data_IF_114085832720
#
_entry.id   IF_114085832720
#
_cell.length_a   1.000
_cell.length_b   1.000
_cell.length_c   1.000
_cell.angle_alpha   90.00
_cell.angle_beta   90.00
_cell.angle_gamma   90.00
#
_symmetry.space_group_name_H-M   'P 1'
#
loop_
_entity.id
_entity.type
_entity.pdbx_description
1 polymer ?
#
# COMPACT_ATOMS: atom_id res chain seq x y z
N UNK A 1 -9.86 -3.62 24.62
CA UNK A 1 -10.25 -3.21 25.87
C UNK A 1 -11.57 -2.73 26.86
N UNK A 2 -11.78 -1.61 25.95
CA UNK A 2 -13.45 -1.26 26.42
C UNK A 2 -14.30 -2.13 25.76
N UNK A 3 -14.08 -2.45 24.88
CA UNK A 3 -14.92 -3.76 24.08
C UNK A 3 -15.14 -4.73 24.71
N UNK A 4 -13.73 -5.79 24.92
CA UNK A 4 -13.73 -6.65 26.26
C UNK A 4 -14.09 -6.60 27.53
N UNK A 5 -14.11 -5.19 28.05
CA UNK A 5 -14.99 -4.72 29.14
C UNK A 5 -16.20 -5.35 29.37
N UNK A 6 -16.99 -4.34 28.25
CA UNK A 6 -18.79 -4.15 28.13
C UNK A 6 -19.20 -5.47 27.84
N UNK A 7 -18.71 -6.40 26.62
CA UNK A 7 -18.89 -7.65 26.47
C UNK A 7 -18.85 -8.38 28.47
N UNK A 8 -17.65 -8.33 28.77
CA UNK A 8 -17.86 -8.85 30.07
C UNK A 8 -18.55 -8.44 31.14
N UNK A 9 -19.44 -7.51 31.15
CA UNK A 9 -20.56 -6.20 31.41
C UNK A 9 -21.62 -6.76 31.02
N UNK A 10 -22.02 -7.51 29.94
CA UNK A 10 -22.95 -8.45 29.14
C UNK A 10 -23.73 -7.29 28.59
N UNK A 11 -23.10 -6.12 27.95
CA UNK A 11 -23.24 -5.24 27.25
C UNK A 11 -22.82 -5.47 25.96
N UNK A 12 -24.08 -5.29 25.00
CA UNK A 12 -23.96 -5.92 23.67
C UNK A 12 -23.30 -4.83 22.93
N UNK A 13 -22.06 -5.09 22.22
CA UNK A 13 -21.09 -3.90 21.18
C UNK A 13 -21.70 -4.14 20.25
N UNK A 14 -21.74 -3.05 19.89
CA UNK A 14 -22.02 -2.68 18.61
C UNK A 14 -20.93 -2.86 17.38
N UNK A 15 -21.42 -3.78 16.92
CA UNK A 15 -19.76 -4.28 15.18
C UNK A 15 -19.79 -3.47 14.47
N UNK A 16 -21.18 -2.46 13.99
CA UNK A 16 -21.34 -1.47 12.90
C UNK A 16 -19.76 -0.62 12.76
N UNK A 17 -19.60 -0.10 11.54
CA UNK A 17 -18.52 0.17 11.05
C UNK A 17 -18.71 1.93 11.33
N UNK A 18 -20.27 2.28 10.98
CA UNK A 18 -20.40 3.42 11.50
C UNK A 18 -22.36 3.78 11.31
N UNK A 19 -22.57 4.53 12.00
CA UNK A 19 -24.08 4.90 11.98
C UNK A 19 -24.70 4.67 10.67
N UNK A 20 -24.20 4.74 9.44
CA UNK A 20 -24.73 4.92 8.38
C UNK A 20 -24.38 3.04 7.72
N UNK A 21 -24.34 2.27 8.21
CA UNK A 21 -24.23 0.82 7.91
C UNK A 21 -24.14 0.09 9.28
N UNK A 22 -25.17 -0.86 9.43
CA UNK A 22 -25.10 -1.83 10.19
C UNK A 22 -24.43 -3.72 10.43
N UNK A 23 -22.71 -2.92 9.28
CA UNK A 23 -22.16 -3.97 9.32
C UNK A 23 -20.69 -3.96 9.71
N UNK A 24 -20.30 -4.74 9.79
CA UNK A 24 -18.37 -4.41 9.82
C UNK A 24 -17.99 -4.32 9.00
N UNK A 25 -16.65 -3.93 8.45
CA UNK A 25 -15.92 -3.91 7.26
C UNK A 25 -15.58 -5.31 7.01
N UNK A 26 -15.85 -6.71 7.40
CA UNK A 26 -15.43 -7.55 6.64
C UNK A 26 -17.00 -8.15 6.18
N UNK A 27 -18.21 -8.01 6.73
CA UNK A 27 -19.32 -8.33 6.19
C UNK A 27 -19.52 -7.38 5.10
N UNK A 28 -19.36 -5.94 4.41
CA UNK A 28 -19.26 -5.34 4.11
C UNK A 28 -18.13 -5.40 2.77
N UNK A 29 -17.12 -6.14 2.88
CA UNK A 29 -16.35 -7.20 1.47
C UNK A 29 -17.02 -8.16 1.18
N UNK A 30 -17.58 -8.74 2.15
CA UNK A 30 -18.47 -10.18 1.42
C UNK A 30 -19.55 -9.09 0.52
N UNK A 31 -20.54 -8.21 1.60
CA UNK A 31 -21.66 -7.92 0.22
C UNK A 31 -20.96 -7.13 -0.95
N UNK A 32 -20.09 -6.72 -1.17
CA UNK A 32 -19.41 -5.63 -2.43
C UNK A 32 -18.96 -7.01 -3.56
N UNK A 33 -18.26 -7.87 -2.39
CA UNK A 33 -18.08 -9.29 -3.60
C UNK A 33 -18.97 -10.01 -4.19
N UNK A 34 -20.12 -10.53 -3.23
CA UNK A 34 -21.38 -11.17 -3.76
C UNK A 34 -22.08 -10.96 -5.10
N UNK A 35 -22.66 -9.43 -4.34
CA UNK A 35 -23.29 -9.13 -4.92
C UNK A 35 -22.71 -8.28 -6.23
N UNK A 36 -21.03 -8.17 -6.15
CA UNK A 36 -20.51 -7.25 -7.55
C UNK A 36 -20.93 -6.16 -7.14
N UNK A 37 -20.89 -5.21 -6.42
CA UNK A 37 -21.48 -3.84 -6.37
C UNK A 37 -20.07 -3.01 -6.99
N UNK A 38 -20.33 -1.94 -7.30
CA UNK A 38 -18.63 -1.32 -7.80
C UNK A 38 -19.26 0.12 -7.50
N UNK A 39 -20.02 0.41 -6.85
CA UNK A 39 -20.28 2.18 -6.31
C UNK A 39 -20.71 2.35 -4.88
N UNK A 40 -20.20 3.19 -4.28
CA UNK A 40 -20.60 3.81 -3.12
C UNK A 40 -21.92 3.78 -3.13
N UNK A 41 -22.55 4.50 -3.94
CA UNK A 41 -24.13 4.81 -4.06
C UNK A 41 -24.83 3.61 -4.41
N UNK A 42 -24.67 2.86 -4.98
CA UNK A 42 -25.37 1.39 -4.74
C UNK A 42 -25.27 0.80 -3.64
N UNK A 43 -24.15 0.65 -2.73
CA UNK A 43 -23.75 -0.09 -1.49
C UNK A 43 -24.48 0.69 -0.57
N UNK A 44 -24.68 2.15 -0.74
CA UNK A 44 -25.60 2.71 0.23
C UNK A 44 -26.89 2.62 0.54
N UNK A 45 -27.44 2.54 -0.67
CA UNK A 45 -28.90 2.38 -1.26
C UNK A 45 -28.95 1.28 -0.48
N UNK A 46 -28.67 -0.16 -0.91
CA UNK A 46 -29.24 -1.34 -0.55
C UNK A 46 -29.15 -1.73 0.66
N UNK A 47 -27.91 -1.21 1.40
CA UNK A 47 -27.14 -1.91 2.76
C UNK A 47 -27.06 -1.09 3.89
N UNK A 48 -27.26 0.01 3.80
CA UNK A 48 -26.84 1.79 4.36
C UNK A 48 -28.22 2.94 4.51
N UNK A 49 -28.01 3.78 5.17
CA UNK A 49 -28.83 4.69 4.39
C UNK A 49 -27.85 6.22 4.51
N UNK A 50 -28.30 7.48 4.46
CA UNK A 50 -27.80 8.53 4.30
C UNK A 50 -26.59 9.10 2.95
N UNK A 51 -25.81 9.93 3.53
CA UNK A 51 -24.77 10.31 2.42
C UNK A 51 -23.42 9.49 3.01
N UNK A 52 -22.71 9.16 4.06
CA UNK A 52 -21.93 8.43 4.16
C UNK A 52 -21.10 9.61 5.14
N UNK A 53 -20.50 8.87 6.03
CA UNK A 53 -19.23 10.05 6.49
C UNK A 53 -17.93 9.53 6.19
N UNK A 54 -16.66 9.94 7.09
CA UNK A 54 -15.49 10.34 6.66
C UNK A 54 -14.59 8.60 7.67
N UNK A 55 -15.51 7.85 7.86
CA UNK A 55 -15.42 6.72 8.60
C UNK A 55 -15.89 5.27 7.35
N UNK A 56 -16.69 5.29 6.82
CA UNK A 56 -17.04 4.61 6.33
C UNK A 56 -17.47 4.59 4.13
N UNK A 57 -16.64 5.69 3.84
CA UNK A 57 -16.31 6.20 2.90
C UNK A 57 -15.37 5.74 2.52
N UNK A 58 -13.90 6.10 3.09
CA UNK A 58 -12.43 5.58 2.84
C UNK A 58 -12.65 4.09 3.59
N UNK A 59 -13.12 3.41 4.12
CA UNK A 59 -13.44 2.45 4.24
C UNK A 59 -13.86 1.30 2.81
N UNK A 60 -15.30 1.88 2.30
CA UNK A 60 -15.70 1.58 0.86
C UNK A 60 -14.52 1.45 0.06
N UNK A 61 -14.11 2.84 -0.65
CA UNK A 61 -13.03 3.15 -1.46
C UNK A 61 -11.62 1.84 -1.34
N UNK A 62 -11.41 1.78 -0.16
CA UNK A 62 -10.56 0.58 0.33
C UNK A 62 -11.05 -0.84 -0.21
N UNK A 63 -12.60 -1.29 0.12
CA UNK A 63 -13.04 -2.41 -0.15
C UNK A 63 -13.11 -2.12 -1.76
N UNK A 64 -13.61 -1.34 -2.38
CA UNK A 64 -13.96 -1.08 -3.95
C UNK A 64 -12.30 -1.42 -4.58
N UNK A 65 -11.85 -0.59 -4.19
CA UNK A 65 -9.98 -0.96 -4.97
C UNK A 65 -9.71 -2.51 -5.09
N UNK A 66 -9.86 -2.76 -3.25
CA UNK A 66 -8.85 -4.35 -2.82
C UNK A 66 -10.07 -5.48 -4.06
N UNK A 67 -11.42 -5.35 -4.49
CA UNK A 67 -12.09 -5.91 -4.96
C UNK A 67 -11.94 -6.17 -6.80
N UNK A 68 -11.69 -4.86 -7.43
CA UNK A 68 -11.82 -4.83 -8.46
C UNK A 68 -10.81 -4.04 -8.60
N UNK A 69 -10.03 -3.18 -7.97
CA UNK A 69 -8.54 -2.27 -8.89
C UNK A 69 -9.24 -1.48 -9.50
N UNK A 70 -10.02 -0.39 -9.65
CA UNK A 70 -10.56 0.44 -10.53
C UNK A 70 -9.31 1.77 -10.31
N UNK A 71 -9.97 2.48 -11.26
CA UNK A 71 -8.83 3.90 -10.78
C UNK A 71 -9.50 4.53 -9.86
N UNK A 72 -8.78 5.11 -8.75
CA UNK A 72 -9.49 5.56 -7.70
C UNK A 72 -9.74 7.22 -8.36
N UNK A 73 -9.24 7.65 -9.10
CA UNK A 73 -9.25 9.00 -9.84
C UNK A 73 -10.53 8.92 -10.74
N UNK A 74 -11.02 7.76 -10.75
CA UNK A 74 -12.53 8.15 -11.74
C UNK A 74 -13.75 8.77 -10.83
N UNK A 75 -14.35 9.23 -11.75
CA UNK A 75 -15.57 10.18 -10.83
C UNK A 75 -16.75 9.39 -9.81
N UNK A 76 -16.40 8.04 -10.15
CA UNK A 76 -16.96 7.46 -8.94
C UNK A 76 -16.70 6.97 -7.44
N UNK A 77 -15.01 7.04 -7.65
CA UNK A 77 -14.25 6.92 -6.51
C UNK A 77 -13.80 8.08 -5.52
N UNK A 78 -13.26 9.58 -6.65
CA UNK A 78 -13.06 9.96 -5.71
C UNK A 78 -13.36 10.65 -5.04
N UNK A 79 -15.21 10.73 -4.44
CA UNK A 79 -15.56 11.31 -3.38
C UNK A 79 -15.29 10.86 -1.95
N UNK A 80 -14.89 9.14 -2.33
CA UNK A 80 -14.67 8.22 -1.21
C UNK A 80 -13.09 8.70 -0.77
N UNK A 81 -12.07 9.38 -1.29
CA UNK A 81 -10.61 9.32 -1.26
C UNK A 81 -10.26 10.21 0.05
N UNK A 82 -9.41 9.77 0.93
CA UNK A 82 -8.77 11.02 1.86
C UNK A 82 -8.22 12.03 0.45
N UNK A 83 -7.21 12.96 1.35
CA UNK A 83 -6.79 13.74 0.58
C UNK A 83 -5.16 13.34 -0.22
N UNK A 84 -5.04 12.20 0.52
CA UNK A 84 -3.40 11.83 -0.46
C UNK A 84 -4.02 10.72 -1.39
N UNK A 85 -4.76 10.11 -1.52
CA UNK A 85 -5.40 9.17 -2.29
C UNK A 85 -6.05 10.67 -3.65
N UNK A 86 -6.89 11.37 -3.38
CA UNK A 86 -7.23 12.24 -4.22
C UNK A 86 -6.05 13.32 -4.84
N UNK A 87 -5.01 13.54 -4.11
CA UNK A 87 -3.71 14.07 -5.01
C UNK A 87 -2.64 13.39 -5.16
N UNK A 88 -2.49 12.14 -4.91
CA UNK A 88 -2.19 10.65 -5.53
C UNK A 88 -0.60 10.91 -5.20
N UNK A 89 -0.46 11.79 -3.85
CA UNK A 89 0.79 12.34 -3.05
C UNK A 89 0.57 12.42 -1.58
N UNK A 90 1.61 12.73 -0.84
CA UNK A 90 1.41 13.02 0.53
C UNK A 90 1.27 14.46 0.94
N UNK A 91 0.15 15.05 1.33
CA UNK A 91 0.13 16.48 1.79
C UNK A 91 1.07 16.91 2.82
N UNK A 92 2.28 18.14 3.15
CA UNK A 92 3.19 18.10 4.29
C UNK A 92 2.36 19.25 4.72
N UNK A 93 3.27 19.81 6.02
CA UNK A 93 2.98 20.57 7.00
C UNK A 93 2.48 22.04 6.36
N UNK A 94 2.83 22.23 5.45
CA UNK A 94 2.61 24.16 4.36
C UNK A 94 1.51 23.47 3.11
N UNK A 95 1.02 22.39 3.19
CA UNK A 95 0.25 22.02 1.64
C UNK A 95 1.05 21.80 0.55
N UNK A 96 2.40 22.03 0.78
CA UNK A 96 3.15 21.43 -0.17
C UNK A 96 2.69 19.67 -0.27
N UNK A 97 3.35 19.11 -1.56
CA UNK A 97 3.10 17.33 -1.71
C UNK A 97 4.70 16.91 -1.66
N UNK A 98 4.97 15.54 -1.19
CA UNK A 98 5.58 14.92 -1.76
C UNK A 98 5.47 13.77 -2.45
N UNK A 99 6.80 13.53 -3.66
CA UNK A 99 6.35 12.75 -4.72
C UNK A 99 7.59 11.92 -4.44
N UNK A 100 6.86 10.02 -5.25
CA UNK A 100 7.71 9.38 -4.56
C UNK A 100 7.85 8.01 -5.50
N UNK A 101 8.60 7.54 -6.25
CA UNK A 101 8.62 7.41 -7.68
C UNK A 101 8.90 5.92 -6.89
N UNK A 102 8.71 4.84 -7.60
CA UNK A 102 8.86 3.60 -7.25
C UNK A 102 10.33 3.17 -7.68
N UNK A 103 10.89 2.35 -7.13
CA UNK A 103 11.74 1.59 -7.00
C UNK A 103 12.29 0.31 -6.90
N UNK A 104 11.69 -0.55 -7.49
CA UNK A 104 11.87 -1.83 -7.50
C UNK A 104 12.80 -2.59 -6.85
N UNK A 105 12.83 -3.17 -5.26
CA UNK A 105 13.96 -4.08 -4.71
C UNK A 105 14.97 -3.17 -4.61
N UNK A 106 14.90 -1.73 -4.40
CA UNK A 106 15.56 -0.58 -4.77
C UNK A 106 16.57 -0.51 -5.67
N UNK A 107 16.53 -1.08 -6.46
CA UNK A 107 17.14 -1.34 -8.06
C UNK A 107 17.50 0.12 -8.55
N UNK A 108 18.29 1.19 -8.57
CA UNK A 108 18.35 2.09 -9.79
C UNK A 108 19.01 1.79 -10.66
N UNK A 109 18.94 2.81 -11.45
CA UNK A 109 20.30 3.09 -12.77
C UNK A 109 20.70 4.42 -12.48
N UNK A 110 22.04 4.71 -12.91
CA UNK A 110 22.66 5.69 -13.11
C UNK A 110 21.98 7.12 -13.58
N UNK A 111 21.63 7.03 -14.82
CA UNK A 111 20.47 7.79 -15.29
C UNK A 111 19.39 8.67 -14.57
N UNK A 112 18.63 7.05 -14.06
CA UNK A 112 17.28 7.26 -13.58
C UNK A 112 17.78 8.03 -11.92
N UNK A 113 18.82 8.15 -11.42
CA UNK A 113 19.14 8.72 -10.34
C UNK A 113 19.84 10.20 -10.73
N UNK A 114 20.26 10.37 -12.00
CA UNK A 114 20.51 11.56 -12.76
C UNK A 114 19.04 12.61 -12.44
N UNK A 115 17.88 11.64 -13.41
CA UNK A 115 17.20 12.33 -13.16
C UNK A 115 16.29 12.73 -12.22
N UNK A 116 16.41 11.84 -10.81
CA UNK A 116 15.86 12.39 -10.01
C UNK A 116 15.89 13.76 -8.80
N UNK A 117 17.54 13.83 -9.40
CA UNK A 117 18.53 14.84 -9.18
C UNK A 117 18.48 16.03 -9.82
N UNK A 118 17.85 15.99 -11.23
CA UNK A 118 17.29 17.17 -12.32
C UNK A 118 16.18 17.44 -12.21
N UNK A 119 14.80 16.34 -11.93
CA UNK A 119 13.90 16.90 -11.10
C UNK A 119 13.58 17.75 -9.53
N UNK A 120 14.55 17.14 -8.96
CA UNK A 120 14.83 17.99 -7.62
C UNK A 120 15.27 19.33 -7.55
N UNK A 121 16.49 19.45 -8.17
CA UNK A 121 16.54 20.96 -8.40
C UNK A 121 15.84 21.83 -9.33
N UNK A 122 15.28 21.36 -10.46
CA UNK A 122 14.45 21.97 -10.92
C UNK A 122 12.91 22.65 -10.54
N UNK A 123 12.54 21.91 -9.50
CA UNK A 123 11.47 22.14 -8.95
C UNK A 123 11.57 22.49 -7.07
N UNK A 124 12.97 22.61 -6.80
CA UNK A 124 13.80 23.05 -5.75
C UNK A 124 13.03 22.05 -4.22
N UNK A 125 13.30 21.06 -4.61
CA UNK A 125 12.34 19.68 -3.60
C UNK A 125 13.40 19.26 -2.83
N UNK A 126 12.92 19.30 -1.64
CA UNK A 126 13.92 18.65 -0.35
C UNK A 126 13.92 17.22 -1.19
N UNK A 127 15.65 16.62 -0.70
CA UNK A 127 15.18 14.95 -1.32
C UNK A 127 16.20 13.92 -0.41
N UNK A 128 15.40 12.57 -0.01
CA UNK A 128 15.82 12.17 1.25
C UNK A 128 16.05 10.66 0.76
N UNK A 129 16.77 9.41 0.95
CA UNK A 129 16.68 8.61 0.90
C UNK A 129 16.16 8.06 2.14
N UNK A 130 15.38 6.88 1.79
CA UNK A 130 14.63 6.37 2.88
C UNK A 130 15.22 5.06 3.24
N UNK A 131 14.43 4.62 4.42
CA UNK A 131 14.70 2.67 4.69
C UNK A 131 13.74 1.89 4.19
N UNK A 132 12.77 2.67 2.48
CA UNK A 132 12.59 1.96 2.02
C UNK A 132 13.41 1.57 1.01
N UNK A 133 14.64 1.92 0.39
CA UNK A 133 15.56 1.83 -0.55
C UNK A 133 14.65 2.97 -1.84
N UNK A 134 14.25 4.25 -1.11
CA UNK A 134 13.59 4.99 -2.32
C UNK A 134 14.23 6.40 -1.89
N UNK A 135 14.11 7.44 -2.68
CA UNK A 135 13.86 8.41 -3.06
C UNK A 135 13.02 9.28 -3.00
N UNK A 136 12.41 10.04 -1.55
CA UNK A 136 11.59 11.30 -1.71
C UNK A 136 12.11 12.07 -1.99
N UNK A 137 11.00 13.00 -3.00
CA UNK A 137 11.08 14.86 -3.36
C UNK A 137 9.83 15.28 -2.20
N UNK A 138 10.35 16.41 -1.21
CA UNK A 138 9.27 16.78 -0.29
C UNK A 138 9.21 18.20 -1.17
N UNK A 139 8.12 19.17 -1.05
CA UNK A 139 8.25 20.67 -1.44
C UNK A 139 7.05 20.79 -2.55
N UNK A 140 6.61 19.86 -3.52
CA UNK A 140 6.33 19.60 -4.59
C UNK A 140 4.68 20.87 -4.46
N UNK A 141 4.79 21.48 -5.66
CA UNK A 141 3.18 22.82 -5.28
C UNK A 141 2.30 21.40 -6.01
N UNK A 142 0.98 21.72 -5.98
CA UNK A 142 -0.17 20.88 -6.13
C UNK A 142 0.45 21.13 -7.65
N UNK A 143 0.34 21.98 -8.22
CA UNK A 143 0.29 22.48 -9.82
C UNK A 143 1.33 21.84 -10.18
N UNK A 144 2.87 21.66 -9.75
CA UNK A 144 3.88 20.82 -10.46
C UNK A 144 3.52 19.73 -10.11
N UNK A 145 2.63 18.86 -9.64
CA UNK A 145 2.58 17.63 -9.62
C UNK A 145 2.24 17.04 -11.13
N UNK A 146 1.62 17.29 -12.28
CA UNK A 146 1.21 16.92 -13.32
C UNK A 146 2.95 16.94 -14.17
N UNK A 147 3.48 18.04 -13.94
CA UNK A 147 4.68 18.84 -14.81
C UNK A 147 5.58 17.56 -14.07
N UNK A 148 6.19 17.60 -12.79
CA UNK A 148 6.83 16.61 -12.15
C UNK A 148 6.66 15.34 -12.95
N UNK A 149 5.47 14.50 -12.77
CA UNK A 149 5.06 13.39 -12.85
C UNK A 149 5.49 12.81 -14.51
N UNK A 150 5.07 13.61 -15.29
CA UNK A 150 5.36 13.85 -16.75
C UNK A 150 6.97 13.29 -16.97
N UNK A 151 7.63 14.23 -16.29
CA UNK A 151 9.18 14.02 -16.54
C UNK A 151 9.74 12.35 -15.66
N UNK A 152 9.28 12.47 -14.73
CA UNK A 152 9.54 11.01 -14.33
C UNK A 152 8.84 9.65 -14.74
N UNK A 153 7.59 10.20 -15.78
CA UNK A 153 6.81 8.63 -16.16
C UNK A 153 7.95 8.89 -17.75
N UNK A 154 8.27 9.74 -18.17
CA UNK A 154 9.28 9.97 -19.63
C UNK A 154 10.57 8.77 -18.81
N UNK A 155 11.17 9.39 -18.17
CA UNK A 155 12.35 8.48 -17.41
C UNK A 155 11.86 7.16 -17.08
N UNK A 156 11.36 6.41 -17.46
CA UNK A 156 9.98 4.76 -16.92
C UNK A 156 10.13 4.97 -15.46
N UNK A 157 9.73 5.97 -14.71
CA UNK A 157 9.58 5.50 -13.12
C UNK A 157 8.16 5.28 -13.53
N UNK A 158 7.16 4.87 -12.47
CA UNK A 158 5.83 4.59 -11.64
C UNK A 158 5.69 5.10 -10.50
N UNK A 159 4.23 5.40 -10.22
CA UNK A 159 4.02 5.89 -8.66
C UNK A 159 4.32 4.87 -7.90
N UNK A 160 4.96 5.49 -6.91
CA UNK A 160 5.69 4.57 -5.39
C UNK A 160 4.48 3.48 -4.42
N UNK A 161 3.51 4.63 -5.07
CA UNK A 161 2.33 4.70 -4.06
C UNK A 161 2.69 4.92 -2.65
N UNK A 162 3.41 6.27 -2.19
CA UNK A 162 3.80 6.50 -0.49
C UNK A 162 2.88 7.23 -0.22
N UNK A 163 1.59 7.15 -0.50
CA UNK A 163 0.44 8.13 -0.10
C UNK A 163 -0.77 6.89 0.12
N UNK A 164 -1.00 5.72 -0.47
CA UNK A 164 -2.19 5.24 -0.12
C UNK A 164 -1.77 4.12 0.76
N UNK A 165 -3.30 3.77 1.19
CA UNK A 165 -3.17 2.38 2.16
C UNK A 165 -2.69 1.04 0.86
N UNK A 166 -1.45 0.41 0.11
CA UNK A 166 -1.55 -0.29 -0.55
C UNK A 166 0.23 -0.75 -0.25
N UNK A 167 0.72 -1.49 -1.41
CA UNK A 167 1.95 -1.78 -1.08
C UNK A 167 3.15 -0.73 -0.71
N UNK A 168 3.57 -0.34 0.12
CA UNK A 168 4.83 0.41 0.17
C UNK A 168 6.04 0.23 -0.93
N UNK A 169 6.47 -0.85 -0.24
CA UNK A 169 8.14 -1.44 -0.62
C UNK A 169 8.42 -2.65 -0.77
N UNK A 170 8.99 -3.26 -1.49
CA UNK A 170 9.74 -4.53 -1.32
C UNK A 170 11.40 -4.03 -1.04
N UNK A 171 11.87 -4.26 0.41
CA UNK A 171 13.37 -3.90 0.76
C UNK A 171 13.72 -5.32 0.50
N UNK A 172 15.17 -5.18 -0.51
CA UNK A 172 15.79 -6.34 -0.84
C UNK A 172 17.12 -5.68 0.20
N UNK A 173 18.12 -6.75 0.23
CA UNK A 173 19.73 -7.01 0.35
C UNK A 173 20.30 -7.29 -1.39
N UNK A 174 21.26 -7.25 -1.57
CA UNK A 174 22.20 -7.19 -2.92
C UNK A 174 22.24 -8.98 -3.25
N UNK A 175 21.91 -9.80 -2.28
CA UNK A 175 21.50 -11.11 -2.66
C UNK A 175 23.31 -11.94 -3.15
N UNK A 176 22.54 -13.12 -3.88
CA UNK A 176 23.75 -13.73 -4.46
C UNK A 176 24.36 -13.08 -5.33
N UNK A 177 23.64 -12.46 -6.30
CA UNK A 177 24.69 -11.54 -7.19
C UNK A 177 25.49 -10.46 -6.95
N UNK A 178 25.82 -10.58 -5.80
CA UNK A 178 26.96 -9.02 -5.52
C UNK A 178 27.45 -9.90 -3.84
N UNK A 179 27.01 -10.17 -3.11
CA UNK A 179 27.08 -10.19 -1.61
C UNK A 179 27.55 -11.54 -1.66
N UNK A 180 29.38 -11.69 -0.87
CA UNK A 180 29.36 -13.59 -0.73
C UNK A 180 28.88 -14.36 0.35
N UNK A 181 28.28 -13.58 0.71
CA UNK A 181 27.58 -14.64 2.03
C UNK A 181 25.98 -14.57 0.94
N UNK A 182 25.44 -14.15 0.08
CA UNK A 182 24.34 -14.78 -1.05
C UNK A 182 23.67 -15.58 -0.83
N UNK A 183 22.96 -16.67 -0.63
CA UNK A 183 22.65 -18.06 -0.85
C UNK A 183 21.22 -17.54 -2.47
N UNK A 184 20.36 -16.79 -2.27
CA UNK A 184 20.04 -16.58 -2.94
C UNK A 184 19.88 -15.25 -4.12
N UNK A 185 18.60 -15.57 -5.03
CA UNK A 185 18.56 -13.76 -5.59
C UNK A 185 17.57 -13.13 -5.05
N UNK A 186 18.07 -12.32 -3.98
CA UNK A 186 16.96 -11.87 -2.71
C UNK A 186 16.44 -10.50 -4.38
N UNK A 187 17.25 -9.73 -5.03
CA UNK A 187 17.33 -8.55 -5.52
C UNK A 187 15.71 -9.00 -6.36
N UNK A 188 16.04 -10.33 -7.76
CA UNK A 188 15.78 -10.97 -8.47
C UNK A 188 13.91 -10.82 -7.55
N UNK A 189 13.91 -11.63 -7.10
CA UNK A 189 12.71 -12.23 -5.80
C UNK A 189 12.11 -10.95 -5.58
N UNK A 190 12.48 -9.32 -4.68
CA UNK A 190 12.22 -8.79 -4.56
C UNK A 190 11.38 -7.57 -5.48
N UNK A 191 12.17 -7.66 -6.92
CA UNK A 191 11.73 -7.63 -8.15
C UNK A 191 10.24 -8.14 -8.15
N UNK A 192 10.40 -9.09 -8.53
CA UNK A 192 9.35 -10.33 -8.43
C UNK A 192 7.90 -9.34 -7.82
N UNK A 193 7.97 -10.00 -6.69
CA UNK A 193 7.14 -9.52 -5.41
C UNK A 193 6.62 -7.72 -5.59
N UNK A 194 7.53 -6.80 -6.03
CA UNK A 194 7.22 -6.11 -5.90
C UNK A 194 6.19 -5.54 -6.77
N UNK A 195 6.42 -5.96 -8.39
CA UNK A 195 5.77 -5.83 -9.83
C UNK A 195 4.61 -6.56 -9.49
N UNK A 196 4.41 -7.77 -8.87
CA UNK A 196 3.03 -8.65 -8.59
C UNK A 196 2.12 -7.99 -7.51
N UNK A 197 2.93 -6.96 -6.83
CA UNK A 197 1.73 -6.29 -5.62
C UNK A 197 1.76 -5.36 -5.84
N UNK A 198 2.20 -4.47 -6.57
CA UNK A 198 1.93 -2.92 -7.56
C UNK A 198 0.24 -2.65 -7.23
N UNK A 199 -0.30 -1.64 -6.59
CA UNK A 199 -1.43 -1.29 -7.09
C UNK A 199 -2.87 -1.66 -5.89
N UNK A 200 -2.00 -3.10 -5.39
CA UNK A 200 -2.60 -3.37 -4.22
C UNK A 200 -3.24 -3.10 -2.70
N UNK A 201 -4.22 -2.18 -2.78
CA UNK A 201 -4.84 -1.75 -1.52
C UNK A 201 -5.47 -2.51 -0.98
N UNK A 202 -4.94 -2.22 0.95
CA UNK A 202 -5.17 -2.88 1.40
C UNK A 202 -6.17 -2.17 2.99
N UNK A 203 -6.52 -2.60 4.06
CA UNK A 203 -6.69 -2.40 5.34
C UNK A 203 -5.96 -0.73 5.52
N UNK A 204 -4.55 -1.48 5.71
CA UNK A 204 -3.72 -0.70 6.46
C UNK A 204 -2.35 -0.66 5.04
N UNK A 205 -1.36 0.15 5.01
CA UNK A 205 -0.12 0.14 4.37
C UNK A 205 1.03 -1.46 4.31
N UNK A 206 1.21 -2.05 3.19
CA UNK A 206 1.96 -3.02 3.22
C UNK A 206 3.18 -3.03 3.16
N UNK A 207 4.27 -3.56 3.94
CA UNK A 207 5.92 -3.24 3.23
C UNK A 207 6.10 -4.90 3.11
N UNK A 208 7.11 -5.44 2.45
CA UNK A 208 7.80 -6.40 2.18
C UNK A 208 9.33 -6.22 2.16
N UNK A 209 9.84 -7.15 2.46
CA UNK A 209 11.20 -7.46 2.24
C UNK A 209 11.78 -8.75 2.10
N UNK A 210 13.22 -8.95 1.19
CA UNK A 210 13.71 -10.16 0.68
C UNK A 210 14.70 -10.21 1.38
N UNK A 211 15.41 -11.24 2.03
CA UNK A 211 16.58 -11.62 2.02
C UNK A 211 17.91 -12.17 1.74
N UNK A 212 18.64 -12.43 1.14
CA UNK A 212 19.30 -13.64 0.34
C UNK A 212 20.00 -14.22 1.19
N UNK A 213 20.14 -14.00 2.28
CA UNK A 213 20.84 -15.41 3.48
C UNK A 213 20.20 -14.71 4.88
N UNK A 214 20.39 -15.90 6.15
CA UNK A 214 20.02 -15.46 7.24
C UNK A 214 20.95 -14.10 8.28
N UNK A 215 21.49 -13.49 7.58
CA UNK A 215 22.31 -12.75 7.81
C UNK A 215 20.91 -11.23 7.47
N UNK A 216 20.19 -10.97 6.92
CA UNK A 216 19.12 -10.76 7.24
C UNK A 216 18.80 -9.14 7.17
N UNK A 217 19.83 -8.84 6.23
CA UNK A 217 20.20 -7.09 5.85
C UNK A 217 19.10 -6.60 5.17
N UNK A 218 18.18 -7.07 4.80
CA UNK A 218 16.68 -6.14 4.28
C UNK A 218 15.69 -6.07 5.63
N UNK A 219 15.61 -6.67 6.59
CA UNK A 219 15.25 -6.51 8.17
C UNK A 219 13.77 -7.41 7.58
N UNK A 220 13.78 -8.27 7.02
CA UNK A 220 12.54 -9.04 6.51
C UNK A 220 11.62 -9.83 7.82
N UNK A 221 12.24 -9.91 9.29
CA UNK A 221 11.71 -9.89 10.37
C UNK A 221 10.90 -9.08 10.24
N UNK A 222 10.97 -7.64 10.19
CA UNK A 222 10.12 -6.12 10.63
C UNK A 222 9.11 -5.95 9.63
N UNK A 223 8.82 -6.75 8.94
CA UNK A 223 7.79 -6.80 7.67
C UNK A 223 6.25 -7.11 7.63
N UNK A 224 5.60 -6.93 7.04
CA UNK A 224 4.24 -7.19 6.97
C UNK A 224 4.11 -9.10 6.06
N UNK A 225 5.12 -9.30 5.41
CA UNK A 225 5.48 -10.37 4.81
C UNK A 225 7.09 -10.28 4.07
N UNK A 226 7.67 -11.35 5.19
CA UNK A 226 9.45 -11.91 4.99
C UNK A 226 9.92 -13.05 4.16
N UNK A 227 10.86 -12.72 3.66
CA UNK A 227 11.26 -13.86 2.94
C UNK A 227 12.68 -13.46 3.08
N UNK A 228 13.10 -14.85 3.70
CA UNK A 228 14.88 -15.14 3.82
C UNK A 228 15.12 -16.54 3.35
N UNK A 229 16.14 -16.54 2.19
CA UNK A 229 16.69 -17.23 1.79
C UNK A 229 17.44 -18.45 2.39
N UNK A 230 17.11 -19.47 1.91
CA UNK A 230 17.67 -20.88 2.53
C UNK A 230 18.59 -21.68 1.96
N UNK A 231 19.27 -22.64 1.82
CA UNK A 231 19.50 -23.59 0.99
C UNK A 231 19.21 -24.60 -0.14
N UNK A 232 17.75 -24.42 0.60
CA UNK A 232 16.76 -25.37 -0.18
C UNK A 232 15.84 -24.46 -0.30
N UNK A 233 15.51 -23.18 -0.25
CA UNK A 233 14.46 -22.34 -0.58
C UNK A 233 14.61 -21.21 0.05
N UNK A 234 12.94 -20.93 0.39
CA UNK A 234 12.74 -19.58 0.73
C UNK A 234 11.52 -19.94 1.96
N UNK A 235 12.52 -19.36 3.34
CA UNK A 235 11.68 -19.02 4.73
C UNK A 235 10.78 -17.80 4.74
N UNK A 236 9.53 -18.05 4.56
CA UNK A 236 8.46 -17.22 4.72
C UNK A 236 7.66 -16.24 6.06
N UNK A 237 8.13 -15.62 6.48
CA UNK A 237 7.16 -14.81 7.98
C UNK A 237 6.22 -14.20 7.37
N UNK A 238 5.57 -14.10 8.07
CA UNK A 238 4.32 -13.26 8.18
C UNK A 238 4.22 -12.10 9.67
N UNK A 239 3.06 -11.27 9.15
CA UNK A 239 2.42 -10.29 10.63
C UNK A 239 4.00 -9.61 11.08
N UNK A 240 4.71 -8.94 10.70
CA UNK A 240 5.98 -8.27 11.45
C UNK A 240 4.90 -6.70 11.01
N UNK A 241 5.72 -5.96 11.93
CA UNK A 241 5.67 -4.66 11.41
C UNK A 241 6.60 -3.49 12.28
N UNK A 242 7.26 -2.65 11.98
CA UNK A 242 7.81 -1.39 12.74
C UNK A 242 6.74 -0.63 12.71
N UNK A 243 7.31 0.48 13.68
CA UNK A 243 6.10 1.56 13.87
C UNK A 243 5.96 1.83 15.12
N UNK A 244 5.27 2.82 15.88
CA UNK A 244 4.46 2.84 17.70
C UNK A 244 5.29 2.00 18.29
N UNK A 245 4.63 0.38 18.06
CA UNK A 245 4.56 -0.56 18.64
C UNK A 245 5.11 -1.80 17.42
N UNK A 246 6.44 -2.14 17.55
CA UNK A 246 7.60 -3.02 16.81
C UNK A 246 7.21 -4.45 17.44
N UNK A 247 6.77 -5.34 16.32
CA UNK A 247 6.65 -6.54 15.97
C UNK A 247 7.15 -6.98 15.40
N UNK A 248 8.25 -8.49 15.66
CA UNK A 248 9.05 -9.45 14.72
C UNK A 248 7.37 -10.47 14.09
N UNK A 249 7.75 -10.76 12.66
CA UNK A 249 6.86 -11.73 11.99
C UNK A 249 7.62 -13.03 12.03
N UNK A 250 6.40 -13.67 12.41
CA UNK A 250 6.34 -15.14 12.73
C UNK A 250 7.13 -16.15 11.51
N UNK A 251 7.47 -16.87 11.56
CA UNK A 251 7.62 -18.18 10.45
C UNK A 251 6.66 -18.75 10.26
N UNK A 252 6.09 -18.96 8.82
CA UNK A 252 5.06 -19.37 8.25
C UNK A 252 5.40 -20.59 7.62
N UNK A 253 6.53 -20.82 7.05
CA UNK A 253 6.72 -21.66 6.14
C UNK A 253 8.19 -22.09 5.63
N UNK A 254 8.77 -23.04 5.97
CA UNK A 254 10.12 -23.00 5.39
C UNK A 254 10.52 -23.79 4.29
N UNK A 255 11.37 -23.49 3.37
CA UNK A 255 11.83 -24.65 2.17
C UNK A 255 11.50 -24.07 1.31
N UNK A 256 10.44 -23.20 0.97
CA UNK A 256 9.38 -23.42 -0.51
C UNK A 256 10.07 -22.76 -1.46
N UNK A 257 9.27 -23.55 -2.34
CA UNK A 257 9.86 -23.16 -4.17
C UNK A 257 9.74 -21.65 -3.87
N UNK A 258 9.82 -21.05 -5.27
CA UNK A 258 9.22 -19.83 -5.68
C UNK A 258 7.55 -19.66 -6.18
N UNK A 259 7.36 -21.15 -6.75
CA UNK A 259 5.47 -20.66 -7.04
C UNK A 259 4.53 -20.93 -5.41
N UNK A 260 5.39 -22.10 -4.52
CA UNK A 260 4.38 -21.82 -3.83
C UNK A 260 4.50 -20.78 -2.92
N UNK A 261 6.24 -20.42 -2.89
CA UNK A 261 5.82 -18.69 -2.07
C UNK A 261 5.18 -17.87 -2.47
N UNK A 262 5.01 -17.73 -3.37
CA UNK A 262 3.77 -16.74 -4.02
C UNK A 262 2.55 -17.20 -3.98
N UNK A 263 2.49 -18.70 -4.20
CA UNK A 263 0.61 -18.99 -3.79
C UNK A 263 0.57 -18.42 -2.30
N UNK A 264 1.23 -18.47 -1.19
CA UNK A 264 1.11 -18.29 -0.11
C UNK A 264 1.33 -17.26 0.37
N UNK A 265 1.90 -16.28 -0.50
CA UNK A 265 2.00 -14.53 -0.26
C UNK A 265 0.56 -14.33 -0.57
N UNK A 266 0.02 -14.63 -2.26
CA UNK A 266 -1.13 -14.48 -2.42
C UNK A 266 -2.59 -14.71 -1.45
N UNK A 267 -2.47 -15.72 -1.14
CA UNK A 267 -3.49 -15.97 0.04
C UNK A 267 -3.55 -15.25 1.40
N UNK A 268 -2.24 -15.23 1.49
CA UNK A 268 -2.10 -14.75 2.69
C UNK A 268 -3.21 -12.98 2.72
N UNK A 269 -1.93 -12.28 1.70
CA UNK A 269 -2.65 -11.37 1.65
C UNK A 269 -4.00 -10.78 1.06
N UNK A 270 -4.75 -11.92 0.21
CA UNK A 270 -6.10 -11.25 0.18
C UNK A 270 -6.87 -12.05 1.43
N UNK A 271 -6.71 -13.24 1.97
CA UNK A 271 -7.32 -13.01 3.04
C UNK A 271 -7.42 -12.10 4.66
N UNK A 272 -6.11 -11.65 4.59
CA UNK A 272 -5.96 -10.26 5.50
C UNK A 272 -6.46 -9.19 4.57
N UNK A 273 -6.80 -9.16 3.11
CA UNK A 273 -7.92 -8.42 2.65
C UNK A 273 -9.34 -7.76 2.94
N UNK A 274 -9.37 -9.36 3.03
CA UNK A 274 -10.71 -9.42 3.34
C UNK A 274 -11.28 -9.37 4.82
N UNK A 275 -10.62 -10.09 5.88
CA UNK A 275 -11.02 -10.46 7.57
C UNK A 275 -10.77 -9.37 8.08
N UNK A 276 -9.58 -8.23 7.59
CA UNK A 276 -8.94 -7.29 9.16
C UNK A 276 -10.11 -6.33 8.63
N UNK A 277 -9.92 -5.38 9.91
CA UNK A 277 -10.85 -3.92 10.44
C UNK A 277 -10.02 -3.12 9.05
N UNK A 278 -10.75 -1.80 9.21
CA UNK A 278 -10.00 -0.64 9.16
C UNK A 278 -8.79 -0.47 9.63
N UNK A 279 -7.96 0.03 9.06
CA UNK A 279 -6.53 0.46 9.61
C UNK A 279 -5.78 -0.02 10.39
N UNK A 280 -6.38 -1.56 10.01
CA UNK A 280 -5.42 -2.63 11.16
C UNK A 280 -4.30 -3.14 10.53
N UNK A 281 -2.89 -3.17 10.90
CA UNK A 281 -1.92 -3.55 10.75
C UNK A 281 -2.01 -5.26 10.46
N UNK A 282 -1.68 -5.89 9.97
CA UNK A 282 -1.64 -7.58 9.95
C UNK A 282 -0.81 -8.02 10.91
N UNK A 283 0.15 -7.31 11.73
CA UNK A 283 0.14 -7.74 13.07
C UNK A 283 -0.46 -8.06 14.36
N UNK A 284 -1.22 -7.26 14.66
CA UNK A 284 -2.87 -6.67 15.35
C UNK A 284 -3.81 -7.53 14.74
N UNK A 285 -4.04 -7.43 13.47
CA UNK A 285 -5.37 -8.62 12.19
C UNK A 285 -4.86 -10.24 13.16
N UNK A 286 -3.16 -10.17 12.93
CA UNK A 286 -2.96 -11.62 13.72
C UNK A 286 -3.11 -11.85 15.29
N UNK A 287 -3.03 -10.82 15.92
CA UNK A 287 -2.87 -10.91 17.32
C UNK A 287 -4.45 -11.15 17.54
N UNK A 288 -5.75 -10.63 17.03
CA UNK A 288 -6.85 -10.60 17.13
C UNK A 288 -7.26 -12.31 16.26
N UNK A 289 -6.76 -12.85 15.57
CA UNK A 289 -7.13 -13.96 14.52
C UNK A 289 -7.60 -14.90 15.82
N UNK A 290 -8.75 -15.60 15.81
CA UNK A 290 -8.83 -16.65 17.00
C UNK A 290 -7.98 -18.21 15.81
N UNK A 291 -7.44 -18.69 16.78
CA UNK A 291 -6.45 -19.79 16.84
C UNK A 291 -5.05 -19.05 16.27
N UNK A 292 -4.82 -17.66 15.79
CA UNK A 292 -3.86 -17.23 16.09
C UNK A 292 -2.79 -17.76 14.22
N UNK A 293 -1.69 -17.89 14.41
CA UNK A 293 -1.20 -18.45 13.49
C UNK A 293 -1.32 -19.93 12.87
N UNK A 294 -1.59 -20.75 13.60
CA UNK A 294 -1.82 -21.96 13.76
C UNK A 294 -3.06 -22.22 12.44
N UNK A 295 -4.76 -21.36 12.66
CA UNK A 295 -5.58 -21.19 12.02
C UNK A 295 -5.54 -20.71 10.32
N UNK A 296 -4.37 -19.47 10.69
CA UNK A 296 -3.65 -19.07 9.85
C UNK A 296 -3.28 -19.76 8.44
N UNK A 297 -2.26 -20.83 9.38
CA UNK A 297 -1.59 -21.95 8.40
C UNK A 297 -2.45 -22.95 7.77
N UNK A 298 -3.74 -23.13 8.53
CA UNK A 298 -4.38 -24.09 8.12
C UNK A 298 -5.17 -23.59 7.19
N UNK A 299 -5.19 -22.10 7.03
CA UNK A 299 -6.52 -21.37 5.68
C UNK A 299 -5.23 -21.73 4.84
N UNK A 300 -4.10 -20.95 4.83
CA UNK A 300 -3.74 -20.67 3.58
C UNK A 300 -2.83 -21.83 3.05
N UNK A 301 -2.16 -22.79 3.95
CA UNK A 301 -1.11 -23.66 3.51
C UNK A 301 -2.38 -24.78 3.05
N UNK A 302 -2.94 -24.97 4.19
CA UNK A 302 -3.84 -26.74 3.94
C UNK A 302 -5.29 -26.44 3.38
N UNK A 303 -5.56 -25.15 2.95
CA UNK A 303 -6.40 -24.76 2.39
C UNK A 303 -7.85 -25.41 3.16
N UNK A 304 -7.95 -25.13 4.20
CA UNK A 304 -9.30 -25.71 5.39
C UNK A 304 -10.23 -25.47 4.91
N UNK A 305 -10.38 -23.94 4.24
CA UNK A 305 -11.94 -23.57 4.02
C UNK A 305 -12.21 -23.86 2.56
N UNK A 306 -11.35 -24.23 1.86
CA UNK A 306 -11.28 -24.53 0.16
C UNK A 306 -11.47 -23.09 -0.45
N UNK A 307 -10.89 -21.97 0.15
CA UNK A 307 -10.55 -20.60 -0.59
C UNK A 307 -9.37 -20.23 -1.41
N UNK A 308 -8.18 -21.44 -1.13
CA UNK A 308 -6.85 -21.19 -1.81
C UNK A 308 -7.47 -20.29 -3.42
N UNK A 309 -7.95 -21.43 -4.10
CA UNK A 309 -7.67 -20.76 -5.48
C UNK A 309 -8.61 -19.49 -5.96
N UNK A 310 -9.57 -19.66 -5.15
CA UNK A 310 -10.33 -17.78 -5.02
C UNK A 310 -9.55 -16.49 -4.19
N UNK A 311 -8.99 -17.03 -4.00
CA UNK A 311 -8.38 -16.15 -2.81
C UNK A 311 -6.94 -15.81 -4.06
N UNK A 312 -5.98 -16.71 -4.70
CA UNK A 312 -5.55 -16.35 -5.95
C UNK A 312 -6.14 -15.92 -7.32
N UNK A 313 -7.24 -16.18 -7.54
CA UNK A 313 -7.87 -15.81 -8.87
C UNK A 313 -8.27 -14.08 -8.18
N UNK A 314 -8.41 -13.95 -6.61
CA UNK A 314 -8.65 -12.22 -6.31
C UNK A 314 -7.43 -11.76 -6.79
N UNK A 315 -6.23 -12.00 -6.11
CA UNK A 315 -4.86 -11.45 -6.53
C UNK A 315 -4.70 -11.09 -8.25
N UNK A 316 -5.11 -12.40 -8.82
CA UNK A 316 -4.91 -11.89 -10.22
C UNK A 316 -5.42 -11.16 -11.00
N UNK A 317 -6.36 -10.79 -10.36
CA UNK A 317 -7.51 -9.54 -10.87
C UNK A 317 -6.71 -8.61 -10.73
N UNK A 318 -6.18 -8.07 -9.49
CA UNK A 318 -5.81 -6.72 -9.17
C UNK A 318 -4.34 -6.37 -9.67
N UNK A 319 -3.73 -7.43 -10.11
CA UNK A 319 -2.60 -7.68 -11.02
C UNK A 319 -2.88 -7.28 -12.08
N UNK A 320 -4.00 -7.74 -12.85
CA UNK A 320 -4.34 -7.81 -14.19
C UNK A 320 -4.92 -6.44 -14.65
N UNK A 321 -5.87 -5.72 -13.81
CA UNK A 321 -6.44 -5.06 -13.44
C UNK A 321 -5.26 -3.33 -13.39
N UNK A 322 -3.92 -3.59 -13.12
CA UNK A 322 -2.89 -2.71 -12.73
C UNK A 322 -2.42 -1.54 -13.57
N UNK A 323 -2.93 -0.50 -13.30
CA UNK A 323 -2.33 0.69 -13.98
C UNK A 323 -1.98 1.76 -13.18
N UNK A 324 -0.75 2.17 -13.96
CA UNK A 324 -0.09 3.51 -13.30
C UNK A 324 -1.01 4.46 -13.01
N UNK A 325 -1.83 5.13 -11.66
CA UNK A 325 -2.57 6.27 -11.30
C UNK A 325 -2.47 7.40 -11.95
N UNK A 326 -1.08 8.37 -11.86
CA UNK A 326 -0.30 9.03 -12.57
C UNK A 326 -0.72 9.16 -14.17
N UNK A 327 -0.07 8.06 -15.08
CA UNK A 327 0.21 7.71 -16.45
C UNK A 327 -1.65 8.02 -16.50
N UNK A 328 -2.63 7.38 -15.67
CA UNK A 328 -3.92 7.92 -16.27
C UNK A 328 -4.39 8.88 -16.10
N UNK A 329 -4.36 9.43 -15.06
CA UNK A 329 -4.34 11.17 -14.82
C UNK A 329 -3.46 11.82 -15.75
N UNK A 330 -2.61 11.96 -16.25
CA UNK A 330 -1.89 12.48 -17.07
C UNK A 330 -2.46 12.17 -18.59
N UNK A 331 -2.76 11.22 -19.02
CA UNK A 331 -3.78 11.09 -20.54
C UNK A 331 -5.11 11.75 -20.24
N UNK A 332 -5.54 12.38 -19.37
CA UNK A 332 -6.93 12.78 -19.20
C UNK A 332 -7.07 14.30 -18.91
N UNK A 333 -7.23 15.54 -19.66
CA UNK A 333 -7.17 17.19 -19.45
C UNK A 333 -8.32 17.10 -18.05
N UNK A 334 -9.26 16.27 -18.38
CA UNK A 334 -10.36 16.30 -16.85
C UNK A 334 -9.76 15.97 -15.78
N UNK A 335 -8.50 15.02 -15.93
CA UNK A 335 -8.30 14.52 -14.42
C UNK A 335 -7.06 15.39 -14.01
N UNK A 336 -6.58 16.57 -14.43
CA UNK A 336 -5.73 17.28 -14.54
C UNK A 336 -6.13 18.27 -14.03
N UNK A 337 -7.57 18.78 -13.68
CA UNK A 337 -8.37 19.94 -13.66
C UNK A 337 -8.15 20.12 -11.92
N UNK A 338 -7.80 18.97 -11.05
CA UNK A 338 -7.84 18.97 -10.10
C UNK A 338 -6.17 19.16 -9.07
N UNK A 339 -5.24 19.42 -10.46
CA UNK A 339 -4.27 19.71 -9.47
C UNK A 339 -3.67 20.75 -9.67
N UNK A 340 -4.78 22.21 -9.66
CA UNK A 340 -4.79 23.67 -9.68
C UNK A 340 -5.21 24.31 -8.20
N UNK A 341 -3.79 25.15 -8.17
CA UNK A 341 -4.30 25.81 -6.70
C UNK A 341 -5.56 26.99 -6.61
N UNK A 342 -5.96 27.64 -7.49
CA UNK A 342 -7.45 28.12 -7.87
C UNK A 342 -7.85 28.15 -9.30
N UNK A 343 -9.40 28.37 -9.19
CA UNK A 343 -9.55 27.42 -10.51
C UNK A 343 -9.88 29.15 -11.43
N UNK A 344 -9.75 30.26 -11.04
CA UNK A 344 -9.52 31.19 -11.99
C UNK A 344 -8.36 31.68 -12.00
N UNK A 345 -7.15 31.02 -11.77
CA UNK A 345 -5.68 32.08 -11.15
C UNK A 345 -4.76 31.35 -11.34
N UNK A 346 -3.79 31.37 -11.95
CA UNK A 346 -2.16 30.65 -12.07
C UNK A 346 -1.17 30.81 -11.10
N UNK A 347 -1.69 31.99 -10.75
CA UNK A 347 -0.15 32.24 -8.66
C UNK A 347 -0.20 31.51 -8.35
N UNK A 348 1.16 31.17 -7.98
CA UNK A 348 1.38 29.92 -6.71
C UNK A 348 0.38 30.55 -5.21
N UNK A 349 0.17 29.49 -4.83
CA UNK A 349 -0.10 29.90 -3.45
C UNK A 349 0.65 30.31 -2.13
N UNK A 350 0.30 31.63 -1.85
CA UNK A 350 0.65 32.84 -0.93
C UNK A 350 1.44 32.21 0.29
N UNK A 351 0.22 31.03 1.06
CA UNK A 351 0.41 30.62 1.99
C UNK A 351 1.68 29.48 2.34
N UNK A 352 2.24 28.94 1.27
CA UNK A 352 3.20 28.14 0.90
C UNK A 352 4.56 29.16 1.13
N UNK A 353 4.91 28.82 2.72
CA UNK A 353 5.89 29.54 3.39
C UNK A 353 6.97 28.61 3.55
N UNK A 354 8.21 28.58 3.22
CA UNK A 354 9.35 27.85 2.90
C UNK A 354 10.93 28.63 3.85
N UNK A 355 11.44 27.83 4.85
CA UNK A 355 12.96 28.64 4.90
C UNK A 355 13.87 27.59 4.66
N UNK A 356 15.16 27.87 5.17
CA UNK A 356 16.18 27.19 4.32
C UNK A 356 16.75 26.73 5.76
N UNK A 357 17.59 25.26 5.60
CA UNK A 357 18.03 24.35 6.94
C UNK A 357 18.41 23.22 6.26
N UNK A 358 20.19 23.36 6.81
CA UNK A 358 20.78 22.11 5.93
C UNK A 358 21.16 22.16 4.67
N UNK A 359 21.15 23.36 3.88
CA UNK A 359 21.21 23.75 2.29
C UNK A 359 20.16 22.70 1.64
N UNK A 360 18.73 23.23 2.09
CA UNK A 360 17.91 22.40 1.93
C UNK A 360 16.37 23.60 1.90
N UNK A 361 15.51 23.00 1.26
CA UNK A 361 14.28 23.81 1.82
C UNK A 361 13.28 22.80 2.65
N UNK A 362 13.09 23.70 3.49
CA UNK A 362 11.68 22.97 4.15
C UNK A 362 10.36 23.91 4.40
N UNK A 363 9.14 23.58 4.85
CA UNK A 363 8.14 24.16 5.83
C UNK A 363 8.36 25.45 6.66
N UNK A 364 8.25 26.60 6.70
CA UNK A 364 8.39 27.24 7.78
C UNK A 364 8.28 27.15 9.37
#
# INVERSE_FOLDING_TARGET
MVDSELEARGVEVDQSICEHFAHTRQELYSIVRIEGIKTFGELIEKHGHGLGCDICKPAVASILASCFNEPITDAAHVPLQDTNDTFMANMQKNGTYSVVPRVPGGEITPDKLIVLGQVGEKYGLYTKVTGGQRIDLFGARLEDLPSIWGELLEAGFETGHAYAKSLRTVKSCVGSTWCRYGVQDSVGMAIRLENRYKGLRSPHKLKLAVSGCTRECAEAQSKDVGVIATEHGWNLYVCGNGGMRPRHAELFATDLDDDTLIRYIDRFLMFYVRTADRLQRTSVWRENLEGGLDYLKEVVIDDSLGLGDELERQMQTVIDNYECEWAGALSDPEKLKRFRSFVNDERPDPDIIVTEERGQLRPA
#
